data_IF_254163679250
#
_entry.id   IF_254163679250
#
_cell.length_a   1.000
_cell.length_b   1.000
_cell.length_c   1.000
_cell.angle_alpha   90.00
_cell.angle_beta   90.00
_cell.angle_gamma   90.00
#
_symmetry.space_group_name_H-M   'P 1'
#
loop_
_entity.id
_entity.type
_entity.pdbx_description
1 polymer ?
#
# COMPACT_ATOMS: atom_id res chain seq x y z
N UNK A 1 29.08 -8.75 -15.18
CA UNK A 1 29.48 -7.89 -14.10
C UNK A 1 28.93 -8.15 -12.80
N UNK A 2 29.59 -8.29 -11.78
CA UNK A 2 29.96 -9.10 -10.61
C UNK A 2 29.56 -8.43 -9.09
N UNK A 3 29.66 -6.88 -9.76
CA UNK A 3 30.09 -5.78 -8.42
C UNK A 3 28.32 -5.42 -7.87
N UNK A 4 27.27 -5.31 -7.08
CA UNK A 4 26.77 -4.59 -6.98
C UNK A 4 26.70 -2.72 -6.72
N UNK A 5 26.16 -2.73 -7.90
CA UNK A 5 26.11 -1.16 -8.10
C UNK A 5 25.00 0.16 -7.42
N UNK A 6 25.15 1.41 -7.39
CA UNK A 6 24.45 2.44 -6.82
C UNK A 6 23.34 1.77 -7.82
N UNK A 7 22.17 1.33 -7.44
CA UNK A 7 20.72 1.60 -7.83
C UNK A 7 20.06 2.42 -7.45
N UNK A 8 19.04 3.26 -7.88
CA UNK A 8 18.67 4.01 -7.41
C UNK A 8 17.14 4.24 -8.59
N UNK A 9 16.62 2.78 -8.76
CA UNK A 9 14.62 2.55 -8.94
C UNK A 9 14.28 3.21 -7.67
N UNK A 10 13.20 3.77 -8.84
CA UNK A 10 11.69 4.17 -8.34
C UNK A 10 10.73 3.12 -7.86
N UNK A 11 10.86 1.83 -8.16
CA UNK A 11 10.06 0.82 -7.96
C UNK A 11 9.53 -0.05 -8.99
N UNK A 12 10.08 -1.48 -9.04
CA UNK A 12 10.74 -1.99 -7.54
C UNK A 12 12.46 -1.39 -7.24
N UNK A 13 12.55 -1.47 -6.36
CA UNK A 13 13.54 -1.02 -5.80
C UNK A 13 14.49 -1.04 -5.12
N UNK A 14 15.89 -0.72 -4.15
CA UNK A 14 16.50 -1.82 -3.37
C UNK A 14 16.17 -2.56 -1.98
N UNK A 15 16.62 -3.38 -1.89
CA UNK A 15 16.44 -4.18 -0.77
C UNK A 15 17.44 -4.66 0.26
N UNK A 16 17.41 -4.52 1.51
CA UNK A 16 18.86 -4.59 2.46
C UNK A 16 19.60 -5.74 2.00
N UNK A 17 20.96 -5.48 1.83
CA UNK A 17 21.77 -7.28 1.50
C UNK A 17 21.67 -8.56 2.49
N UNK A 18 21.60 -7.75 3.98
CA UNK A 18 20.67 -9.09 4.75
C UNK A 18 19.94 -10.08 4.51
N UNK A 19 18.95 -9.05 3.74
CA UNK A 19 17.51 -9.70 3.64
C UNK A 19 17.98 -10.52 2.40
N UNK A 20 18.71 -10.16 1.35
CA UNK A 20 18.35 -10.93 0.09
C UNK A 20 19.60 -12.39 0.87
N UNK A 21 20.60 -12.07 1.23
CA UNK A 21 21.44 -12.98 1.77
C UNK A 21 20.96 -14.24 2.25
N UNK A 22 20.20 -13.82 3.54
CA UNK A 22 19.52 -14.54 4.36
C UNK A 22 18.12 -15.86 3.17
N UNK A 23 17.42 -14.76 1.99
CA UNK A 23 16.73 -15.63 1.35
C UNK A 23 17.16 -16.47 0.52
N UNK A 24 18.74 -16.00 0.28
CA UNK A 24 19.53 -16.95 -0.79
C UNK A 24 19.69 -17.94 -0.04
N UNK A 25 20.18 -18.23 1.65
CA UNK A 25 20.24 -19.11 2.36
C UNK A 25 19.61 -19.88 2.24
N UNK A 26 18.36 -19.89 2.49
CA UNK A 26 16.98 -20.48 2.86
C UNK A 26 15.99 -20.88 1.82
N UNK A 27 16.92 -20.56 0.36
CA UNK A 27 15.87 -20.75 -1.10
C UNK A 27 15.27 -21.85 -0.88
N UNK A 28 16.32 -22.80 -1.38
CA UNK A 28 15.73 -24.18 -1.31
C UNK A 28 14.92 -24.71 -0.58
N UNK A 29 16.05 -24.42 1.25
CA UNK A 29 14.98 -25.45 2.14
C UNK A 29 15.61 -24.26 3.35
N UNK A 30 13.91 -24.13 3.59
CA UNK A 30 13.58 -23.48 4.57
C UNK A 30 13.97 -24.43 6.09
N UNK A 31 14.76 -23.51 7.16
CA UNK A 31 15.39 -24.41 7.83
C UNK A 31 14.21 -25.12 9.40
N UNK A 32 14.25 -25.96 9.77
CA UNK A 32 13.05 -26.83 10.35
C UNK A 32 12.15 -27.54 9.20
N UNK A 33 11.66 -27.23 8.24
CA UNK A 33 10.42 -27.77 6.95
C UNK A 33 11.01 -28.29 5.99
N UNK A 34 12.22 -28.41 5.49
CA UNK A 34 12.60 -29.38 5.03
C UNK A 34 12.33 -29.35 2.80
N UNK A 35 11.93 -27.79 3.00
CA UNK A 35 11.21 -27.31 1.73
C UNK A 35 11.43 -25.98 1.51
N UNK A 36 11.29 -25.18 0.17
CA UNK A 36 11.72 -24.12 -0.12
C UNK A 36 10.21 -23.22 0.47
N UNK A 37 10.42 -22.12 0.71
CA UNK A 37 9.24 -21.05 0.83
C UNK A 37 8.27 -21.06 0.08
N UNK A 38 8.59 -21.20 -1.37
CA UNK A 38 7.42 -21.55 -2.66
C UNK A 38 6.51 -22.93 -2.92
N UNK A 39 7.19 -23.79 -1.96
CA UNK A 39 6.92 -24.88 -2.44
C UNK A 39 5.77 -25.24 -1.10
N UNK A 40 6.02 -24.52 -0.01
CA UNK A 40 4.83 -25.12 1.47
C UNK A 40 3.41 -24.40 1.02
N UNK A 41 2.81 -25.11 1.97
CA UNK A 41 1.12 -24.73 1.76
C UNK A 41 0.93 -23.67 2.21
N UNK A 42 0.17 -22.89 1.87
CA UNK A 42 -0.72 -21.92 2.30
C UNK A 42 -0.93 -21.66 3.98
N UNK A 43 -1.48 -22.97 3.85
CA UNK A 43 -2.13 -23.41 5.15
C UNK A 43 -1.66 -24.10 6.05
N UNK A 44 0.28 -24.72 5.81
CA UNK A 44 0.77 -24.95 6.64
C UNK A 44 1.48 -24.42 7.61
N UNK A 45 1.45 -24.77 8.98
CA UNK A 45 1.91 -23.94 10.33
C UNK A 45 2.91 -23.26 9.89
N UNK A 46 3.79 -23.92 9.02
CA UNK A 46 5.08 -23.24 8.58
C UNK A 46 4.65 -21.82 8.04
N UNK A 47 4.10 -21.98 6.48
CA UNK A 47 3.42 -20.49 6.49
C UNK A 47 2.76 -19.50 7.69
N UNK A 48 1.74 -19.66 8.15
CA UNK A 48 1.16 -19.37 8.77
C UNK A 48 2.18 -18.47 9.96
N UNK A 49 3.08 -18.63 10.80
CA UNK A 49 4.07 -18.51 11.23
C UNK A 49 4.87 -17.34 10.41
N UNK A 50 4.98 -17.34 9.48
CA UNK A 50 5.71 -16.33 8.25
C UNK A 50 4.76 -15.48 8.66
N UNK A 51 3.45 -15.46 7.91
CA UNK A 51 2.56 -14.57 8.15
C UNK A 51 2.36 -13.87 9.05
N UNK A 52 2.23 -14.43 10.29
CA UNK A 52 1.73 -13.72 11.40
C UNK A 52 3.30 -13.23 12.08
N UNK A 53 4.24 -13.95 11.86
CA UNK A 53 5.48 -13.11 12.20
C UNK A 53 5.62 -11.49 11.58
N UNK A 54 5.21 -11.67 9.77
CA UNK A 54 5.06 -10.29 9.17
C UNK A 54 4.25 -9.37 9.49
N UNK A 55 3.11 -9.60 9.66
CA UNK A 55 2.18 -8.69 10.43
C UNK A 55 1.85 -8.40 12.09
N UNK A 56 2.91 -8.94 12.63
CA UNK A 56 3.21 -8.57 13.89
C UNK A 56 4.44 -7.95 13.78
N UNK A 57 5.85 -8.11 12.91
CA UNK A 57 6.18 -6.74 12.48
C UNK A 57 5.78 -5.78 12.31
N UNK A 58 4.82 -5.71 11.03
CA UNK A 58 4.12 -4.32 11.12
C UNK A 58 3.54 -3.71 12.20
N UNK A 59 3.12 -4.63 13.33
CA UNK A 59 2.33 -3.79 14.20
C UNK A 59 3.25 -3.58 14.91
N UNK A 60 4.58 -3.79 15.66
CA UNK A 60 5.67 -2.99 16.38
C UNK A 60 5.89 -2.09 15.70
N UNK A 61 6.59 -1.87 14.21
CA UNK A 61 6.89 -1.13 13.99
C UNK A 61 6.12 0.12 13.85
N UNK A 62 4.65 0.39 13.44
CA UNK A 62 4.45 0.70 12.94
C UNK A 62 3.19 1.68 14.19
N UNK A 63 3.39 1.17 15.40
CA UNK A 63 2.50 1.34 16.60
C UNK A 63 0.77 0.72 15.87
N UNK A 64 0.26 -0.25 15.34
CA UNK A 64 -0.74 -0.48 14.79
C UNK A 64 -1.49 -0.92 16.18
N UNK A 65 -2.48 -0.04 16.29
CA UNK A 65 -3.55 -0.60 17.25
C UNK A 65 -4.64 -2.09 17.05
N UNK A 66 -4.98 -2.70 18.01
CA UNK A 66 -5.61 -3.79 18.26
C UNK A 66 -6.96 -3.59 17.51
N UNK A 67 -7.34 -2.46 16.80
CA UNK A 67 -8.57 -2.04 16.57
C UNK A 67 -8.44 -2.26 15.21
N UNK A 68 -7.32 -2.40 14.70
CA UNK A 68 -7.06 -2.49 12.95
C UNK A 68 -6.55 -3.63 12.27
N UNK A 69 -7.49 -4.37 10.96
CA UNK A 69 -6.76 -5.65 10.71
C UNK A 69 -5.50 -4.94 9.50
N UNK A 70 -4.58 -5.56 9.61
CA UNK A 70 -3.55 -5.90 8.24
C UNK A 70 -3.49 -6.76 7.58
N UNK A 71 -3.68 -5.92 5.98
CA UNK A 71 -4.47 -7.32 5.39
C UNK A 71 -3.14 -6.85 4.30
N UNK A 72 -2.32 -8.69 3.59
CA UNK A 72 -2.27 -8.55 2.26
C UNK A 72 -2.19 -9.04 1.20
N UNK A 73 -2.84 -8.41 0.12
CA UNK A 73 -3.45 -8.24 -0.79
C UNK A 73 -2.62 -8.02 -2.06
N UNK A 74 -3.12 -8.64 -3.21
CA UNK A 74 -2.16 -8.59 -4.68
C UNK A 74 -3.41 -7.42 -5.34
N UNK A 75 -2.49 -7.51 -6.82
CA UNK A 75 -2.72 -5.76 -7.14
C UNK A 75 -1.98 -4.72 -7.08
N UNK A 76 -1.45 -4.73 -6.31
CA UNK A 76 -0.65 -3.02 -6.15
C UNK A 76 -1.14 -2.19 -5.34
N UNK A 77 -0.66 -0.82 -4.53
CA UNK A 77 -1.41 0.37 -4.87
C UNK A 77 -2.26 0.40 -5.66
N UNK A 78 -2.54 0.10 -6.97
CA UNK A 78 -3.16 0.70 -8.48
C UNK A 78 -4.82 -0.08 -8.49
N UNK A 79 -4.79 -1.14 -8.01
CA UNK A 79 -6.12 -1.91 -7.69
C UNK A 79 -6.67 -1.42 -6.09
N UNK A 80 -5.93 -0.93 -5.66
CA UNK A 80 -6.62 -0.24 -4.36
C UNK A 80 -7.46 1.10 -5.05
N UNK A 81 -6.91 1.63 -5.99
CA UNK A 81 -7.76 3.14 -6.40
C UNK A 81 -9.00 2.76 -6.62
N UNK A 82 -9.22 1.29 -6.76
CA UNK A 82 -10.75 1.10 -7.34
C UNK A 82 -11.29 0.27 -6.46
N UNK A 83 -10.54 -0.69 -5.60
CA UNK A 83 -11.21 -0.87 -4.49
C UNK A 83 -11.55 -0.66 -3.37
N UNK A 84 -10.91 0.77 -2.75
CA UNK A 84 -11.13 1.19 -1.54
C UNK A 84 -12.83 2.25 -1.95
N UNK A 85 -13.08 2.77 -2.92
CA UNK A 85 -14.17 3.41 -3.53
C UNK A 85 -15.24 2.47 -4.13
N UNK A 86 -14.79 1.33 -4.26
CA UNK A 86 -16.36 0.16 -4.41
C UNK A 86 -16.64 -0.26 -2.98
N UNK A 87 -15.91 -0.42 -1.54
CA UNK A 87 -16.49 -0.58 -0.69
C UNK A 87 -16.97 0.53 0.17
N UNK A 88 -16.83 1.68 0.06
CA UNK A 88 -16.92 2.80 0.65
C UNK A 88 -17.79 3.65 -0.04
N UNK A 89 -18.24 3.60 -1.24
CA UNK A 89 -18.91 4.92 -1.89
C UNK A 89 -19.71 4.16 -3.05
N UNK A 90 -21.00 4.78 -2.94
CA UNK A 90 -21.99 4.34 -3.98
C UNK A 90 -21.89 5.21 -4.60
N UNK A 91 -23.33 5.23 -6.05
CA UNK A 91 -23.06 6.30 -7.04
C UNK A 91 -23.94 7.26 -6.55
N UNK A 92 -24.36 7.62 -5.46
CA UNK A 92 -25.36 8.44 -5.66
C UNK A 92 -24.23 9.65 -4.25
N UNK A 93 -23.17 8.92 -3.55
CA UNK A 93 -22.06 9.24 -2.62
C UNK A 93 -21.47 9.80 -3.03
N UNK A 94 -20.46 10.69 -1.74
CA UNK A 94 -19.04 11.26 -2.46
C UNK A 94 -18.02 11.23 -1.92
N UNK A 95 -16.90 11.27 -2.40
CA UNK A 95 -15.60 11.14 -1.34
C UNK A 95 -14.88 12.50 -1.88
N UNK A 96 -14.41 12.89 -0.88
CA UNK A 96 -13.00 14.17 -0.62
C UNK A 96 -11.80 13.59 -1.19
N UNK A 97 -11.11 14.17 -2.20
CA UNK A 97 -9.86 14.06 -2.45
C UNK A 97 -8.60 15.11 -2.60
N UNK A 98 -7.26 15.08 -2.29
CA UNK A 98 -6.48 15.70 -2.02
C UNK A 98 -5.63 15.47 -2.86
N UNK A 99 -6.02 16.44 -4.41
CA UNK A 99 -4.60 16.15 -5.31
C UNK A 99 -3.39 16.85 -5.23
N UNK A 100 -2.37 16.33 -4.44
CA UNK A 100 -1.19 16.63 -4.56
C UNK A 100 0.05 15.91 -5.83
N UNK A 101 -0.68 15.21 -6.73
CA UNK A 101 0.55 14.46 -7.48
C UNK A 101 -0.15 13.70 -8.68
N UNK A 102 0.75 13.38 -8.96
CA UNK A 102 0.58 11.87 -10.37
C UNK A 102 -0.43 10.73 -9.38
N UNK A 103 -0.45 10.54 -8.50
CA UNK A 103 -0.67 9.48 -7.87
C UNK A 103 -2.38 9.83 -7.27
N UNK A 104 -2.67 10.74 -7.27
CA UNK A 104 -3.66 11.12 -6.60
C UNK A 104 -4.51 11.34 -7.68
N UNK A 105 -4.54 11.84 -9.00
CA UNK A 105 -5.09 11.82 -10.20
C UNK A 105 -5.17 10.13 -11.12
N UNK A 106 -4.65 9.37 -10.59
CA UNK A 106 -4.47 8.00 -10.91
C UNK A 106 -6.31 7.18 -9.97
N UNK A 107 -6.01 7.62 -8.77
CA UNK A 107 -6.77 7.42 -7.74
C UNK A 107 -8.03 8.52 -7.66
N UNK A 108 -8.18 9.74 -7.86
CA UNK A 108 -9.68 10.09 -8.97
C UNK A 108 -10.11 9.62 -9.44
N UNK A 109 -9.50 9.43 -10.52
CA UNK A 109 -9.99 8.48 -12.07
C UNK A 109 -10.96 7.20 -11.90
N UNK A 110 -10.02 6.39 -10.72
CA UNK A 110 -11.08 5.21 -10.50
C UNK A 110 -11.95 5.58 -9.59
N UNK A 111 -11.63 6.22 -8.52
CA UNK A 111 -13.11 6.46 -7.83
C UNK A 111 -14.41 7.01 -8.33
N UNK A 112 -14.14 8.36 -9.69
CA UNK A 112 -14.96 8.90 -10.63
C UNK A 112 -15.75 7.49 -10.90
N UNK A 113 -15.58 6.23 -11.08
CA UNK A 113 -16.71 5.09 -11.71
C UNK A 113 -17.46 4.42 -10.27
N UNK A 114 -17.06 5.31 -9.62
CA UNK A 114 -17.82 4.37 -7.71
C UNK A 114 -18.85 5.39 -7.59
N UNK A 115 -18.48 6.67 -7.95
CA UNK A 115 -19.22 7.99 -7.11
C UNK A 115 -18.84 9.29 -7.04
N UNK A 116 -19.15 10.33 -6.61
CA UNK A 116 -18.79 11.45 -6.80
C UNK A 116 -17.53 11.85 -5.94
N UNK A 117 -16.89 12.20 -6.60
CA UNK A 117 -15.47 12.97 -6.13
C UNK A 117 -15.16 14.21 -6.07
N UNK A 118 -15.51 15.19 -4.76
CA UNK A 118 -14.84 16.53 -4.68
C UNK A 118 -13.67 16.66 -4.34
N UNK A 119 -12.87 17.80 -5.11
CA UNK A 119 -11.75 18.23 -4.97
C UNK A 119 -11.89 19.04 -3.80
N UNK A 120 -10.93 18.70 -2.56
CA UNK A 120 -11.18 19.02 -1.10
C UNK A 120 -9.88 20.07 -1.55
N UNK A 121 -8.85 19.90 -2.08
CA UNK A 121 -7.78 20.45 -2.24
C UNK A 121 -7.10 20.19 -3.66
N UNK A 122 -6.68 21.12 -4.96
CA UNK A 122 -6.22 20.72 -6.33
C UNK A 122 -4.65 21.52 -6.39
N UNK A 123 -3.49 21.02 -5.76
CA UNK A 123 -1.89 21.12 -6.12
C UNK A 123 -1.62 21.75 -7.50
N UNK A 124 -2.17 21.23 -8.31
CA UNK A 124 -2.10 21.00 -9.73
C UNK A 124 -1.21 22.45 -9.88
N UNK A 125 -1.36 24.03 -9.61
CA UNK A 125 -1.92 25.06 -10.19
C UNK A 125 0.19 25.52 -9.54
N UNK A 126 0.50 24.88 -9.03
CA UNK A 126 1.96 24.85 -7.99
C UNK A 126 3.05 24.12 -8.52
N UNK A 127 2.20 23.12 -9.52
CA UNK A 127 3.23 21.78 -9.80
C UNK A 127 3.89 20.75 -9.07
N UNK A 128 2.49 20.49 -7.96
CA UNK A 128 2.65 19.40 -7.03
C UNK A 128 4.21 19.44 -5.84
N UNK A 129 4.63 20.89 -6.47
CA UNK A 129 5.78 21.28 -5.04
C UNK A 129 5.50 21.42 -3.47
N UNK A 130 4.40 21.43 -3.40
CA UNK A 130 3.59 21.22 -1.48
C UNK A 130 2.45 20.76 -1.63
N UNK A 131 2.13 20.61 -0.14
CA UNK A 131 1.01 20.65 0.31
C UNK A 131 0.11 21.13 0.84
N UNK A 132 -1.54 20.62 0.65
CA UNK A 132 -2.31 22.17 1.51
C UNK A 132 -1.76 22.13 2.90
N UNK A 133 -2.06 23.21 3.25
CA UNK A 133 -3.07 23.00 4.94
C UNK A 133 -4.21 23.59 4.99
N UNK A 134 -4.02 22.76 6.67
CA UNK A 134 -5.96 22.67 7.34
C UNK A 134 -6.70 23.54 6.48
N UNK A 135 -6.51 25.06 6.50
CA UNK A 135 -7.51 25.54 5.93
C UNK A 135 -7.54 26.06 4.57
N UNK A 136 -6.61 24.93 3.44
CA UNK A 136 -6.92 25.18 2.15
C UNK A 136 -7.77 23.92 2.17
N UNK A 137 -8.07 23.26 2.62
CA UNK A 137 -8.81 21.79 2.36
C UNK A 137 -11.06 22.04 2.81
N UNK A 138 -11.47 22.11 1.71
CA UNK A 138 -12.65 22.59 1.65
C UNK A 138 -13.43 20.92 2.07
N UNK A 139 -13.50 20.19 2.72
CA UNK A 139 -13.85 18.87 2.86
C UNK A 139 -15.53 19.01 2.94
N UNK A 140 -16.05 18.43 2.53
CA UNK A 140 -17.08 18.03 2.45
C UNK A 140 -18.35 17.27 4.07
N UNK A 141 -19.39 17.71 4.43
CA UNK A 141 -19.65 17.03 5.66
C UNK A 141 -20.42 16.06 5.38
N UNK A 142 -20.62 15.33 3.93
CA UNK A 142 -21.52 14.74 3.62
C UNK A 142 -20.85 13.40 3.03
N UNK A 143 -18.79 13.36 2.97
CA UNK A 143 -18.14 12.88 2.11
C UNK A 143 -18.00 11.75 2.89
N UNK A 144 -17.59 10.84 2.32
CA UNK A 144 -17.83 8.89 2.99
C UNK A 144 -16.20 8.62 3.85
N UNK A 145 -15.44 9.84 2.94
CA UNK A 145 -14.20 8.96 3.64
C UNK A 145 -13.14 10.57 2.82
N UNK A 146 -12.38 10.82 3.22
CA UNK A 146 -11.15 11.66 2.55
C UNK A 146 -9.96 11.28 2.37
N UNK A 147 -9.69 11.11 0.68
CA UNK A 147 -7.70 10.23 0.51
C UNK A 147 -6.88 11.15 0.05
#
# INVERSE_FOLDING_TARGET
MTERIFNFSAGPAVLPVPVLEEARAHMLTLPGVGMSVMEISHRSKAFDEIIQGAEAGLRDLLGIPKNYAVLFLQGGASLQFTMVPMNFLSLDENADYILTGSWGKKAIKEAQKCGEVNLAADMSDGGFTRVPTQEELQLGDDAKYVH
#
